data_IF_908801521346
#
_entry.id   IF_908801521346
#
_cell.length_a   1.000
_cell.length_b   1.000
_cell.length_c   1.000
_cell.angle_alpha   90.00
_cell.angle_beta   90.00
_cell.angle_gamma   90.00
#
_symmetry.space_group_name_H-M   'P 1'
#
loop_
_entity.id
_entity.type
_entity.pdbx_description
1 polymer ?
#
# COMPACT_ATOMS: atom_id res chain seq x y z
N UNK A 1 7.65 -31.65 -5.57
CA UNK A 1 7.53 -30.72 -4.94
C UNK A 1 6.59 -29.54 -5.57
N UNK A 2 5.89 -29.00 -5.84
CA UNK A 2 5.39 -27.99 -6.92
C UNK A 2 5.25 -26.99 -6.44
N UNK A 3 6.23 -25.78 -6.25
CA UNK A 3 6.02 -24.25 -5.73
C UNK A 3 4.56 -23.83 -6.41
N UNK A 4 3.67 -23.45 -5.58
CA UNK A 4 2.54 -23.23 -6.38
C UNK A 4 3.09 -21.71 -6.62
N UNK A 5 3.32 -21.16 -7.92
CA UNK A 5 3.22 -19.80 -8.23
C UNK A 5 2.07 -18.87 -7.34
N UNK A 6 2.88 -18.03 -6.68
CA UNK A 6 2.10 -17.23 -5.93
C UNK A 6 0.46 -16.28 -6.67
N UNK A 7 0.80 -15.91 -8.25
CA UNK A 7 0.05 -15.24 -8.66
C UNK A 7 -0.71 -15.54 -9.63
N UNK A 8 -1.57 -17.30 -9.20
CA UNK A 8 -2.68 -17.56 -9.50
C UNK A 8 -4.01 -17.18 -8.53
N UNK A 9 -3.77 -16.66 -7.42
CA UNK A 9 -4.90 -16.40 -6.62
C UNK A 9 -5.42 -14.98 -6.67
N UNK A 10 -5.23 -14.52 -8.07
CA UNK A 10 -5.74 -12.58 -8.22
C UNK A 10 -6.81 -12.39 -8.76
N UNK A 11 -7.65 -13.39 -8.76
CA UNK A 11 -8.65 -13.40 -9.85
C UNK A 11 -10.18 -13.16 -9.46
N UNK A 12 -10.27 -12.87 -7.72
CA UNK A 12 -12.01 -12.74 -7.26
C UNK A 12 -12.03 -11.77 -6.48
N UNK A 13 -11.31 -11.01 -5.99
CA UNK A 13 -11.64 -9.74 -4.81
C UNK A 13 -10.28 -9.03 -4.88
N UNK A 14 -9.87 -7.72 -6.35
CA UNK A 14 -8.97 -6.90 -6.03
C UNK A 14 -8.22 -6.43 -5.01
N UNK A 15 -7.63 -7.25 -3.86
CA UNK A 15 -7.42 -7.29 -2.53
C UNK A 15 -6.01 -6.45 -2.44
N UNK A 16 -5.42 -5.13 -2.13
CA UNK A 16 -3.80 -5.31 -1.89
C UNK A 16 -3.43 -5.55 -0.76
N UNK A 17 -2.58 -5.78 -0.60
CA UNK A 17 -1.74 -6.08 1.23
C UNK A 17 -0.90 -4.47 1.28
N UNK A 18 -0.99 -4.63 2.94
CA UNK A 18 -0.07 -3.19 3.48
C UNK A 18 1.34 -3.38 2.85
N UNK A 19 1.75 -4.58 2.15
CA UNK A 19 3.27 -4.17 2.34
C UNK A 19 3.13 -3.88 0.55
N UNK A 20 2.26 -4.36 -0.38
CA UNK A 20 2.46 -3.74 -1.72
C UNK A 20 1.95 -2.14 -2.20
N UNK A 21 1.46 -1.63 -0.89
CA UNK A 21 0.95 -0.60 -1.14
C UNK A 21 2.23 0.38 -0.96
N UNK A 22 2.96 0.39 0.96
CA UNK A 22 4.33 0.28 0.49
C UNK A 22 5.39 0.49 -0.24
N UNK A 23 5.25 -0.43 -0.78
CA UNK A 23 6.42 -1.02 -1.95
C UNK A 23 5.92 0.08 -3.40
N UNK A 24 4.61 0.11 -3.50
CA UNK A 24 4.62 1.13 -4.25
C UNK A 24 5.00 2.70 -4.28
N UNK A 25 4.44 3.05 -2.97
CA UNK A 25 4.65 4.28 -2.61
C UNK A 25 6.29 4.36 -2.13
N UNK A 26 7.35 3.64 -2.22
CA UNK A 26 8.85 3.24 -2.19
C UNK A 26 9.30 3.72 -3.55
N UNK A 27 8.42 3.28 -4.43
CA UNK A 27 8.84 2.96 -5.56
C UNK A 27 8.34 5.21 -6.23
N UNK A 28 8.07 5.23 -5.98
CA UNK A 28 7.32 6.72 -5.98
C UNK A 28 8.01 7.70 -5.24
N UNK A 29 9.13 7.41 -4.07
CA UNK A 29 10.03 8.15 -3.47
C UNK A 29 9.34 8.52 -2.33
N UNK A 30 8.28 7.55 -1.91
CA UNK A 30 7.96 8.04 -0.48
C UNK A 30 9.08 7.28 0.38
N UNK A 31 9.18 7.59 2.05
CA UNK A 31 10.01 7.01 3.12
C UNK A 31 9.17 7.27 3.98
N UNK A 32 9.36 5.76 4.94
CA UNK A 32 8.76 5.47 5.77
C UNK A 32 9.59 6.48 7.55
N UNK A 33 8.25 7.44 7.94
CA UNK A 33 9.06 8.81 8.66
C UNK A 33 8.63 8.17 10.26
N UNK A 34 7.19 7.46 10.46
CA UNK A 34 6.92 7.02 11.94
C UNK A 34 5.97 6.14 11.49
N UNK A 35 5.54 4.93 13.14
CA UNK A 35 4.67 4.51 12.93
C UNK A 35 4.49 4.47 14.72
N UNK A 36 3.11 4.38 14.69
CA UNK A 36 2.31 4.44 15.54
C UNK A 36 1.36 3.21 15.63
N UNK A 37 1.41 2.46 16.38
CA UNK A 37 0.50 0.67 16.29
C UNK A 37 0.83 0.29 14.98
N UNK A 38 -0.65 0.23 14.21
CA UNK A 38 -1.21 0.08 13.18
C UNK A 38 -0.91 0.99 12.06
N UNK A 39 -0.59 2.16 12.27
CA UNK A 39 -0.37 2.93 11.50
C UNK A 39 0.82 3.90 10.83
N UNK A 40 1.17 3.04 10.07
CA UNK A 40 2.61 3.69 9.24
C UNK A 40 2.59 5.18 8.34
N UNK A 41 3.18 6.17 9.22
CA UNK A 41 3.23 7.40 8.11
C UNK A 41 4.74 7.09 7.36
N UNK A 42 4.01 7.81 5.80
CA UNK A 42 4.92 7.88 4.82
C UNK A 42 4.92 9.16 4.28
N UNK A 43 6.30 9.65 3.93
CA UNK A 43 6.55 11.10 3.53
C UNK A 43 7.29 11.31 2.30
N UNK A 44 6.77 11.97 1.07
CA UNK A 44 7.68 12.14 0.49
C UNK A 44 8.37 13.62 0.49
N UNK A 45 9.41 13.64 -0.47
CA UNK A 45 10.76 14.78 -0.39
C UNK A 45 9.65 16.20 -0.38
N UNK A 46 8.84 16.04 -1.32
CA UNK A 46 8.05 17.62 -2.21
C UNK A 46 7.17 17.83 -1.15
N UNK A 47 6.78 17.39 0.10
CA UNK A 47 5.96 17.77 1.09
C UNK A 47 4.33 16.30 1.29
N UNK A 48 4.16 15.87 0.40
CA UNK A 48 3.19 15.00 0.43
C UNK A 48 3.46 13.99 1.57
N UNK A 49 2.25 13.74 2.03
CA UNK A 49 2.29 12.57 3.39
C UNK A 49 0.89 11.95 3.52
N UNK A 50 1.05 10.10 3.62
CA UNK A 50 0.00 9.52 3.35
C UNK A 50 0.08 8.98 4.80
N UNK A 51 -1.19 7.98 5.26
CA UNK A 51 -1.07 6.80 6.37
C UNK A 51 -1.49 5.52 5.83
N UNK A 52 -0.79 4.57 5.71
CA UNK A 52 -0.80 3.10 5.12
C UNK A 52 -0.51 2.49 7.19
N UNK A 53 -2.05 1.71 6.71
CA UNK A 53 -2.64 0.64 7.66
C UNK A 53 -1.72 -0.07 7.41
N UNK A 54 -0.50 -1.10 8.54
CA UNK A 54 -0.03 -1.61 8.28
C UNK A 54 0.71 -2.51 9.94
N UNK A 55 0.31 -4.11 10.16
CA UNK A 55 -0.01 -5.14 9.14
C UNK A 55 -1.08 -5.06 8.35
N UNK A 56 -1.32 -5.43 7.04
CA UNK A 56 -2.74 -5.65 7.00
C UNK A 56 -2.40 -6.50 5.49
N UNK A 57 -3.24 -7.68 5.33
CA UNK A 57 -3.57 -8.39 4.35
C UNK A 57 -4.11 -8.22 3.09
N UNK A 58 -5.10 -7.45 3.83
CA UNK A 58 -6.39 -6.89 3.08
C UNK A 58 -6.64 -5.58 3.39
N UNK A 59 -6.48 -4.30 2.13
CA UNK A 59 -6.63 -3.19 2.39
C UNK A 59 -7.77 -2.62 1.59
N UNK A 60 -9.21 -2.46 2.19
CA UNK A 60 -10.52 -1.87 1.74
C UNK A 60 -10.01 -0.92 0.52
N UNK A 61 -10.87 -1.19 -0.70
CA UNK A 61 -10.89 -0.18 -1.75
C UNK A 61 -11.06 1.35 -1.32
N UNK A 62 -11.98 1.69 -0.39
CA UNK A 62 -11.98 2.98 0.05
C UNK A 62 -10.37 3.89 0.63
N UNK A 63 -9.96 2.79 1.78
CA UNK A 63 -8.33 3.12 2.20
C UNK A 63 -7.81 3.54 1.44
N UNK A 64 -7.71 2.62 0.18
CA UNK A 64 -6.91 2.48 -0.88
C UNK A 64 -6.84 4.00 -1.83
N UNK A 65 -7.91 3.87 -2.20
CA UNK A 65 -8.23 5.20 -2.58
C UNK A 65 -7.85 6.73 -1.80
N UNK A 66 -8.59 6.38 -0.79
CA UNK A 66 -7.80 7.92 0.34
C UNK A 66 -6.37 7.88 -0.15
N UNK A 67 -5.51 6.52 -0.18
CA UNK A 67 -3.82 7.07 0.10
C UNK A 67 -3.45 7.72 -1.26
N UNK A 68 -4.40 7.17 -2.47
CA UNK A 68 -3.73 7.51 -3.65
C UNK A 68 -4.19 9.04 -3.85
N UNK A 69 -5.44 9.61 -3.49
CA UNK A 69 -5.70 10.80 -3.12
C UNK A 69 -4.53 11.88 -2.33
N UNK A 70 -4.41 11.07 -1.43
CA UNK A 70 -3.58 11.95 -0.66
C UNK A 70 -1.82 11.86 -1.40
N UNK A 71 -1.46 10.63 -2.08
CA UNK A 71 0.27 10.47 -2.47
C UNK A 71 0.20 10.64 -3.83
N UNK A 72 -1.12 10.64 -4.66
CA UNK A 72 -1.33 10.90 -5.81
C UNK A 72 -0.39 9.54 -6.77
N UNK A 73 -0.19 8.73 -6.14
CA UNK A 73 0.01 7.53 -6.47
C UNK A 73 -1.36 6.47 -6.57
N UNK A 74 -1.16 6.24 -7.93
CA UNK A 74 -2.01 4.89 -8.35
C UNK A 74 -1.87 3.72 -8.10
N UNK A 75 -2.26 2.99 -6.62
CA UNK A 75 -2.93 1.74 -6.39
C UNK A 75 -3.72 0.34 -7.10
N UNK A 76 -4.71 1.29 -7.19
CA UNK A 76 -5.60 0.56 -8.27
C UNK A 76 -5.86 0.54 -9.31
N UNK A 77 -5.82 -0.59 -10.64
CA UNK A 77 -6.13 -0.34 -12.02
C UNK A 77 -7.94 -0.70 -11.82
#
# INVERSE_FOLDING_TARGET
>A
MRVLDRNAHNAYLSRMTSREVIRKLEQAGFQQVAKKGSHLKMRHPDGRTTIVPDPRKDIKKGTLRNIERQSGVTLQQ
#
